data_IF_423101689655
#
_entry.id   IF_423101689655
#
_cell.length_a   1.000
_cell.length_b   1.000
_cell.length_c   1.000
_cell.angle_alpha   90.00
_cell.angle_beta   90.00
_cell.angle_gamma   90.00
#
_symmetry.space_group_name_H-M   'P 1'
#
loop_
_entity.id
_entity.type
_entity.pdbx_description
1 polymer ?
#
# COMPACT_ATOMS: atom_id res chain seq x y z
N UNK A 1 69.28 -22.66 77.44
CA UNK A 1 69.36 -21.74 76.53
C UNK A 1 69.39 -22.41 74.73
N UNK A 2 68.45 -22.87 74.09
CA UNK A 2 68.92 -23.40 72.94
C UNK A 2 69.42 -22.02 72.43
N UNK A 3 70.34 -22.14 71.75
CA UNK A 3 71.06 -20.87 70.69
C UNK A 3 70.37 -21.40 69.08
N UNK A 4 69.64 -20.67 68.18
CA UNK A 4 68.81 -20.95 67.28
C UNK A 4 69.10 -19.64 66.16
N UNK A 5 69.76 -18.97 65.73
CA UNK A 5 70.32 -18.06 64.60
C UNK A 5 70.54 -18.12 63.53
N UNK A 6 70.70 -19.76 63.44
CA UNK A 6 71.27 -20.46 62.25
C UNK A 6 70.50 -21.07 61.24
N UNK A 7 69.33 -21.83 61.80
CA UNK A 7 68.13 -22.26 61.48
C UNK A 7 67.37 -21.35 60.59
N UNK A 8 67.13 -19.81 61.14
CA UNK A 8 65.96 -19.02 60.73
C UNK A 8 66.86 -18.44 59.41
N UNK A 9 68.14 -18.19 59.19
CA UNK A 9 68.74 -17.44 58.33
C UNK A 9 68.64 -18.69 57.11
N UNK A 10 68.52 -20.28 57.27
CA UNK A 10 68.49 -21.00 56.11
C UNK A 10 67.75 -21.06 55.25
N UNK A 11 66.17 -20.90 56.30
CA UNK A 11 64.55 -21.43 56.05
C UNK A 11 63.70 -19.69 55.39
N UNK A 12 64.87 -18.60 55.48
CA UNK A 12 64.31 -17.35 54.88
C UNK A 12 65.13 -17.28 53.21
N UNK A 13 66.57 -17.83 53.40
CA UNK A 13 66.99 -17.88 52.02
C UNK A 13 66.16 -18.55 51.09
N UNK A 14 66.27 -20.02 51.71
CA UNK A 14 65.43 -20.62 51.10
C UNK A 14 63.78 -20.11 50.42
N UNK A 15 63.07 -19.78 51.30
CA UNK A 15 62.19 -19.00 51.13
C UNK A 15 61.90 -17.85 49.93
N UNK A 16 63.03 -17.09 49.78
CA UNK A 16 63.39 -16.18 49.16
C UNK A 16 63.95 -16.63 47.63
N UNK A 17 64.26 -17.53 47.72
CA UNK A 17 64.56 -18.47 46.53
C UNK A 17 63.83 -18.98 45.84
N UNK A 18 62.40 -19.87 46.70
CA UNK A 18 61.53 -20.20 45.78
C UNK A 18 60.96 -19.36 45.50
N UNK A 19 60.16 -17.89 45.90
CA UNK A 19 59.59 -16.67 45.35
C UNK A 19 60.35 -16.54 44.38
N UNK A 20 61.79 -16.16 44.33
CA UNK A 20 62.36 -15.90 42.78
C UNK A 20 62.20 -16.60 41.80
N UNK A 21 62.07 -18.20 42.27
CA UNK A 21 61.88 -19.46 40.92
C UNK A 21 60.59 -18.99 40.84
N UNK A 22 59.53 -19.10 41.67
CA UNK A 22 57.97 -18.82 40.91
C UNK A 22 57.93 -16.88 40.29
N UNK A 23 58.61 -16.09 40.83
CA UNK A 23 58.79 -15.02 39.93
C UNK A 23 58.98 -14.89 38.55
N UNK A 24 60.77 -15.71 38.00
CA UNK A 24 60.83 -16.53 36.75
C UNK A 24 59.86 -17.10 36.21
N UNK A 25 59.15 -17.98 36.76
CA UNK A 25 58.21 -18.93 36.10
C UNK A 25 56.93 -18.09 35.48
N UNK A 26 56.53 -17.24 36.19
CA UNK A 26 55.36 -16.24 36.10
C UNK A 26 55.90 -15.28 34.90
N UNK A 27 57.04 -14.70 35.35
CA UNK A 27 57.53 -14.22 33.81
C UNK A 27 57.69 -14.94 32.74
N UNK A 28 58.37 -15.80 33.03
CA UNK A 28 58.25 -16.73 31.33
C UNK A 28 56.56 -17.10 31.09
N UNK A 29 55.97 -17.18 32.18
CA UNK A 29 53.79 -17.51 31.63
C UNK A 29 53.67 -16.37 31.23
N UNK A 30 54.07 -14.85 31.65
CA UNK A 30 53.38 -13.88 30.67
C UNK A 30 54.03 -13.37 29.65
N UNK A 31 55.56 -14.27 29.62
CA UNK A 31 55.93 -13.83 28.16
C UNK A 31 55.75 -14.78 26.93
N UNK A 32 54.91 -15.65 27.30
CA UNK A 32 54.59 -16.76 26.33
C UNK A 32 53.09 -16.33 26.71
N UNK A 33 52.30 -15.48 27.07
CA UNK A 33 51.30 -15.16 27.18
C UNK A 33 51.15 -13.82 26.17
N UNK A 34 52.00 -12.77 26.22
CA UNK A 34 52.09 -12.05 25.44
C UNK A 34 52.04 -12.10 24.17
N UNK A 35 53.11 -13.29 23.64
CA UNK A 35 53.26 -13.48 22.44
C UNK A 35 52.27 -14.77 21.72
N UNK A 36 51.42 -15.33 22.52
CA UNK A 36 50.17 -15.91 21.91
C UNK A 36 49.03 -14.58 21.51
N UNK A 37 49.03 -13.74 22.19
CA UNK A 37 47.93 -12.69 22.38
C UNK A 37 48.52 -11.79 20.96
N UNK A 38 49.97 -11.28 20.73
CA UNK A 38 50.41 -10.97 19.86
C UNK A 38 50.15 -11.73 18.18
N UNK A 39 50.31 -13.23 18.55
CA UNK A 39 50.10 -14.04 16.83
C UNK A 39 48.29 -13.79 16.61
N UNK A 40 47.54 -13.83 18.10
CA UNK A 40 46.44 -13.89 17.65
C UNK A 40 45.78 -12.05 16.55
N UNK A 41 46.39 -11.21 17.32
CA UNK A 41 46.39 -10.14 16.68
C UNK A 41 46.79 -9.64 15.51
N UNK A 42 48.02 -10.61 14.97
CA UNK A 42 48.63 -10.61 13.83
C UNK A 42 47.34 -11.42 12.89
N UNK A 43 46.64 -12.40 13.46
CA UNK A 43 45.98 -13.40 12.70
C UNK A 43 44.66 -12.47 12.68
N UNK A 44 44.08 -11.81 13.51
CA UNK A 44 42.97 -10.94 13.19
C UNK A 44 42.85 -9.89 12.49
N UNK A 45 44.18 -9.24 12.20
CA UNK A 45 44.57 -8.77 10.96
C UNK A 45 44.61 -8.85 9.85
N UNK A 46 45.13 -9.75 9.69
CA UNK A 46 45.03 -10.79 8.19
C UNK A 46 43.71 -11.28 7.97
N UNK A 47 42.95 -11.04 9.04
CA UNK A 47 41.38 -11.83 8.60
C UNK A 47 40.50 -10.24 8.36
N UNK A 48 40.93 -9.45 8.64
CA UNK A 48 40.22 -8.24 8.53
C UNK A 48 40.69 -7.96 7.14
N UNK A 49 42.02 -7.82 6.90
CA UNK A 49 42.24 -7.61 5.48
C UNK A 49 41.28 -8.68 4.47
N UNK A 50 41.54 -9.69 4.51
CA UNK A 50 41.11 -10.12 3.83
C UNK A 50 39.05 -10.05 3.84
N UNK A 51 38.75 -10.04 4.79
CA UNK A 51 37.45 -9.63 4.49
C UNK A 51 37.01 -8.47 3.71
N UNK A 52 37.79 -6.93 3.96
CA UNK A 52 37.73 -6.21 3.41
C UNK A 52 37.73 -6.14 1.96
N UNK A 53 39.31 -6.95 1.43
CA UNK A 53 38.81 -7.77 0.45
C UNK A 53 38.03 -7.92 -0.38
N UNK A 54 37.27 -9.34 0.15
CA UNK A 54 35.99 -9.86 -0.18
C UNK A 54 35.04 -8.65 -0.25
N UNK A 55 34.97 -8.09 0.82
CA UNK A 55 33.81 -6.79 0.74
C UNK A 55 34.18 -5.98 -0.78
N UNK A 56 35.20 -5.24 -1.27
CA UNK A 56 35.81 -4.87 -2.26
C UNK A 56 35.31 -5.47 -3.33
N UNK A 57 35.58 -7.11 -3.60
CA UNK A 57 35.52 -7.38 -4.84
C UNK A 57 33.96 -7.70 -4.59
N UNK A 58 33.18 -7.92 -4.17
CA UNK A 58 31.93 -8.12 -4.18
C UNK A 58 31.18 -6.94 -4.08
N UNK A 59 31.80 -5.85 -3.85
CA UNK A 59 31.40 -4.00 -4.19
C UNK A 59 31.49 -4.28 -5.56
N UNK A 60 32.89 -3.77 -6.15
CA UNK A 60 32.79 -4.05 -7.46
C UNK A 60 32.12 -4.95 -8.26
N UNK A 61 31.99 -5.73 -7.95
CA UNK A 61 31.25 -7.02 -9.08
C UNK A 61 29.91 -7.09 -8.77
N UNK A 62 28.70 -6.45 -7.52
CA UNK A 62 27.76 -6.03 -7.30
C UNK A 62 27.60 -4.22 -8.29
N UNK A 63 28.41 -3.30 -8.18
CA UNK A 63 28.64 -2.04 -8.81
C UNK A 63 28.51 -2.47 -10.24
N UNK A 64 29.46 -3.15 -10.81
CA UNK A 64 29.62 -3.50 -12.33
C UNK A 64 27.87 -4.38 -12.85
N UNK A 65 27.27 -5.05 -12.30
CA UNK A 65 26.57 -6.17 -12.34
C UNK A 65 25.29 -4.89 -12.26
N UNK A 66 25.47 -4.44 -10.89
CA UNK A 66 23.85 -3.49 -11.15
C UNK A 66 23.99 -1.92 -11.52
N UNK A 67 25.28 -1.72 -12.45
CA UNK A 67 25.69 -0.62 -13.14
C UNK A 67 24.37 -0.40 -13.96
N UNK A 68 23.65 0.32 -14.36
CA UNK A 68 22.33 0.79 -15.06
C UNK A 68 22.92 0.17 -16.53
N UNK A 69 24.10 0.34 -16.85
CA UNK A 69 24.75 0.05 -18.43
C UNK A 69 24.76 -1.35 -18.36
N UNK A 70 25.02 -2.58 -17.45
CA UNK A 70 25.35 -3.97 -17.76
C UNK A 70 24.08 -4.34 -17.70
N UNK A 71 22.77 -3.91 -16.91
CA UNK A 71 21.52 -4.42 -16.39
C UNK A 71 21.06 -4.17 -18.37
N UNK A 72 20.99 -2.92 -18.38
CA UNK A 72 20.13 -2.32 -19.66
C UNK A 72 21.17 -2.86 -21.19
N UNK A 73 22.19 -2.98 -21.15
CA UNK A 73 22.67 -3.72 -22.19
C UNK A 73 22.71 -5.06 -22.43
N UNK A 74 22.59 -5.92 -21.46
CA UNK A 74 23.26 -7.19 -21.25
C UNK A 74 21.74 -8.39 -20.85
N UNK A 75 21.89 -7.78 -19.90
CA UNK A 75 20.84 -8.47 -18.77
C UNK A 75 19.18 -8.31 -19.50
N UNK A 76 18.72 -7.20 -19.59
CA UNK A 76 17.57 -7.04 -20.17
C UNK A 76 16.91 -8.01 -21.79
N UNK A 77 17.91 -7.55 -22.50
CA UNK A 77 17.89 -8.22 -23.50
C UNK A 77 18.10 -9.73 -23.81
N UNK A 78 18.88 -10.32 -22.72
CA UNK A 78 19.17 -11.53 -22.78
C UNK A 78 17.95 -12.22 -22.06
N UNK A 79 17.27 -11.90 -21.23
CA UNK A 79 16.12 -11.84 -20.36
C UNK A 79 14.66 -11.97 -21.48
N UNK A 80 14.62 -10.78 -22.26
CA UNK A 80 13.51 -11.04 -23.33
C UNK A 80 13.85 -11.64 -24.27
N UNK A 81 15.15 -11.76 -24.59
CA UNK A 81 15.52 -13.00 -25.98
C UNK A 81 14.90 -14.78 -25.64
N UNK A 82 15.05 -15.15 -24.07
CA UNK A 82 14.80 -15.92 -23.51
C UNK A 82 13.66 -16.18 -23.36
N UNK A 83 12.97 -15.23 -22.89
CA UNK A 83 11.80 -15.50 -22.05
C UNK A 83 10.86 -15.66 -23.57
N UNK A 84 10.79 -14.90 -24.87
CA UNK A 84 10.15 -14.95 -25.87
C UNK A 84 10.43 -16.18 -26.55
N UNK A 85 11.26 -16.77 -26.45
CA UNK A 85 11.80 -18.31 -26.96
C UNK A 85 11.00 -19.73 -26.15
N UNK A 86 10.88 -19.11 -24.54
CA UNK A 86 10.32 -20.43 -24.05
C UNK A 86 8.93 -20.00 -23.80
N UNK A 87 8.36 -18.55 -24.28
CA UNK A 87 7.16 -18.71 -24.23
C UNK A 87 6.53 -19.11 -26.05
N UNK A 88 6.97 -18.61 -27.17
CA UNK A 88 6.73 -19.31 -28.06
C UNK A 88 7.11 -20.82 -28.30
N UNK A 89 8.25 -21.57 -27.81
CA UNK A 89 7.98 -23.22 -27.48
C UNK A 89 6.85 -23.51 -26.48
N UNK A 90 5.99 -22.54 -25.46
CA UNK A 90 4.88 -23.20 -24.68
C UNK A 90 3.59 -23.16 -25.67
N UNK A 91 3.90 -22.52 -26.55
CA UNK A 91 2.70 -21.83 -27.40
C UNK A 91 2.12 -22.88 -28.58
N UNK A 92 3.69 -23.50 -29.03
CA UNK A 92 3.49 -24.49 -30.12
C UNK A 92 3.41 -25.69 -29.64
N UNK A 93 3.95 -25.76 -28.11
CA UNK A 93 3.94 -27.51 -27.52
C UNK A 93 2.61 -27.77 -26.48
N UNK A 94 2.56 -26.81 -25.97
CA UNK A 94 0.85 -26.87 -25.11
C UNK A 94 -0.18 -26.79 -25.62
N UNK A 95 -1.00 -27.39 -25.58
CA UNK A 95 -2.45 -26.83 -25.56
C UNK A 95 -3.17 -25.58 -25.13
N UNK A 96 -4.22 -25.32 -25.15
CA UNK A 96 -4.80 -23.84 -24.75
C UNK A 96 -4.97 -24.48 -23.08
N UNK A 97 -5.50 -25.01 -22.74
CA UNK A 97 -6.08 -25.50 -21.58
C UNK A 97 -4.71 -25.72 -20.71
N UNK A 98 -3.97 -26.27 -20.98
CA UNK A 98 -2.32 -26.70 -19.93
C UNK A 98 -1.95 -25.36 -19.90
N UNK A 99 -1.90 -24.50 -21.12
CA UNK A 99 -1.58 -22.87 -20.86
C UNK A 99 -1.99 -22.32 -19.75
N UNK A 100 -3.31 -22.18 -19.51
CA UNK A 100 -4.47 -21.91 -18.73
C UNK A 100 -4.20 -22.20 -17.75
N UNK A 101 -4.05 -23.45 -17.09
CA UNK A 101 -3.59 -23.99 -15.55
C UNK A 101 -2.38 -23.27 -15.46
N UNK A 102 -1.35 -23.38 -16.47
CA UNK A 102 0.51 -22.98 -15.99
C UNK A 102 -0.19 -21.60 -15.80
N UNK A 103 -0.64 -20.31 -16.51
CA UNK A 103 -1.27 -19.28 -16.14
C UNK A 103 -1.93 -18.88 -14.89
N UNK A 104 -2.71 -19.91 -14.73
CA UNK A 104 -3.45 -19.90 -13.15
C UNK A 104 -2.52 -20.04 -12.16
N UNK A 105 -1.50 -20.85 -12.56
CA UNK A 105 -0.26 -21.27 -11.37
C UNK A 105 0.60 -20.31 -11.13
N UNK A 106 0.29 -19.17 -12.17
CA UNK A 106 1.44 -17.63 -12.03
C UNK A 106 0.92 -17.45 -10.63
N UNK A 107 -0.72 -16.87 -10.23
CA UNK A 107 -1.29 -16.28 -9.89
C UNK A 107 -1.80 -17.11 -8.34
N UNK A 108 -1.65 -18.21 -8.27
CA UNK A 108 -1.82 -19.28 -7.19
C UNK A 108 -0.93 -18.87 -5.87
N UNK A 109 -1.43 -18.20 -4.52
CA UNK A 109 -0.88 -17.93 -4.00
C UNK A 109 -0.58 -19.35 -2.64
N UNK A 110 0.63 -19.77 -2.41
CA UNK A 110 1.17 -20.76 -1.43
C UNK A 110 1.47 -19.93 -0.42
N UNK A 111 0.79 -20.15 0.53
CA UNK A 111 0.80 -19.57 2.19
C UNK A 111 2.51 -19.93 2.82
N UNK A 112 3.07 -20.61 2.74
CA UNK A 112 4.01 -21.46 3.12
C UNK A 112 5.31 -20.84 2.30
N UNK A 113 5.13 -20.40 0.86
CA UNK A 113 6.28 -20.18 0.36
C UNK A 113 6.46 -18.23 0.26
N UNK A 114 7.35 -18.64 0.84
CA UNK A 114 8.66 -17.39 0.61
C UNK A 114 8.93 -16.34 -0.08
N UNK A 115 7.49 -16.02 -0.96
CA UNK A 115 8.05 -14.90 -2.17
C UNK A 115 8.65 -13.44 -1.62
N UNK A 116 9.95 -13.32 -2.11
CA UNK A 116 10.30 -12.15 -2.32
C UNK A 116 9.04 -10.62 -1.92
N UNK A 117 8.12 -11.28 -2.35
CA UNK A 117 7.33 -9.98 -1.67
C UNK A 117 6.75 -10.12 -0.52
N UNK A 118 7.31 -11.26 0.70
CA UNK A 118 7.07 -11.13 1.66
C UNK A 118 8.02 -9.93 2.18
N UNK A 119 9.19 -9.49 1.45
CA UNK A 119 9.90 -8.62 2.07
C UNK A 119 9.13 -7.32 1.18
N UNK A 120 8.52 -6.76 0.72
CA UNK A 120 7.70 -6.11 0.03
C UNK A 120 6.50 -5.48 1.17
N UNK A 121 6.25 -7.01 1.99
CA UNK A 121 4.96 -7.02 3.05
C UNK A 121 5.71 -6.11 4.28
N UNK A 122 6.54 -5.88 4.63
CA UNK A 122 6.82 -4.80 5.99
C UNK A 122 7.11 -3.51 5.15
N UNK A 123 6.81 -2.57 4.14
CA UNK A 123 6.30 -1.40 3.64
C UNK A 123 5.07 -1.27 3.00
N UNK A 124 3.99 -2.42 2.55
CA UNK A 124 2.75 -2.26 2.53
C UNK A 124 2.02 -2.71 3.43
N UNK A 125 1.91 -3.48 4.70
CA UNK A 125 1.43 -3.18 5.54
C UNK A 125 0.88 -1.80 6.18
N UNK A 126 1.65 -0.74 5.69
CA UNK A 126 1.46 0.50 6.07
C UNK A 126 0.15 1.10 5.54
N UNK A 127 -0.29 0.72 4.32
CA UNK A 127 -1.70 1.21 2.91
C UNK A 127 -2.71 0.37 3.57
N UNK A 128 -2.49 -1.03 3.99
CA UNK A 128 -3.73 -1.63 3.59
C UNK A 128 -4.58 -1.43 5.13
N UNK A 129 -5.20 -0.97 5.42
CA UNK A 129 -6.06 -1.21 6.74
C UNK A 129 -7.87 -0.87 6.37
N UNK A 130 -7.78 -1.75 5.01
CA UNK A 130 -9.40 -1.68 4.14
C UNK A 130 -10.29 -2.05 3.94
N UNK A 131 -9.88 -3.46 4.11
CA UNK A 131 -11.02 -4.55 4.03
C UNK A 131 -11.08 -5.70 5.15
N UNK A 132 -12.42 -5.12 5.41
CA UNK A 132 -13.45 -5.79 6.49
C UNK A 132 -13.58 -6.07 7.65
N UNK A 133 -14.58 -5.59 8.09
CA UNK A 133 -15.70 -6.48 9.60
C UNK A 133 -15.59 -7.97 9.66
N UNK A 134 -14.70 -8.62 10.59
CA UNK A 134 -14.87 -10.06 11.12
C UNK A 134 -15.06 -10.86 10.60
N UNK A 135 -15.49 -11.12 9.21
CA UNK A 135 -16.21 -11.56 8.43
C UNK A 135 -15.86 -12.59 7.11
N UNK A 136 -14.41 -11.50 6.56
CA UNK A 136 -13.49 -12.17 5.51
C UNK A 136 -11.97 -12.37 5.95
N UNK A 137 -12.07 -13.97 5.55
CA UNK A 137 -10.91 -13.95 6.35
C UNK A 137 -9.57 -13.62 5.89
N UNK A 138 -8.64 -13.16 5.42
CA UNK A 138 -7.22 -13.13 5.46
C UNK A 138 -7.01 -12.75 3.51
N UNK A 139 -8.01 -12.18 2.78
CA UNK A 139 -7.76 -11.82 1.32
C UNK A 139 -6.14 -11.02 1.35
N UNK A 140 -5.75 -10.01 1.81
CA UNK A 140 -4.44 -9.54 2.25
C UNK A 140 -3.76 -10.45 2.59
N UNK A 141 -3.83 -11.50 3.53
CA UNK A 141 -2.88 -12.60 3.59
C UNK A 141 -2.89 -13.72 2.20
N UNK A 142 -4.12 -14.05 1.69
CA UNK A 142 -3.76 -15.16 0.51
C UNK A 142 -3.27 -14.42 -0.65
N UNK A 143 -2.94 -13.48 -0.77
CA UNK A 143 -2.80 -12.88 -2.30
C UNK A 143 -2.04 -11.62 -2.64
N UNK A 144 -0.60 -11.42 -1.80
CA UNK A 144 -0.16 -10.33 -2.09
C UNK A 144 0.44 -9.85 -3.11
N UNK A 145 0.70 -11.07 -3.77
CA UNK A 145 1.22 -11.16 -5.70
C UNK A 145 0.33 -9.83 -6.63
N UNK A 146 -0.95 -10.36 -6.03
CA UNK A 146 -2.45 -9.66 -6.88
C UNK A 146 -2.38 -8.14 -6.63
N UNK A 147 -2.03 -8.09 -5.22
CA UNK A 147 -2.04 -6.85 -4.55
C UNK A 147 -1.08 -5.84 -4.75
N UNK A 148 -0.20 -6.07 -4.98
CA UNK A 148 1.15 -5.35 -5.23
C UNK A 148 0.64 -4.52 -6.82
N UNK A 149 0.74 -5.66 -7.72
CA UNK A 149 -0.05 -5.46 -9.41
C UNK A 149 -1.32 -4.59 -9.18
N UNK A 150 -2.53 -5.02 -8.56
CA UNK A 150 -3.17 -3.77 -8.70
C UNK A 150 -3.04 -2.41 -8.06
N UNK A 151 -2.02 -2.34 -7.20
CA UNK A 151 -1.90 -1.01 -6.86
C UNK A 151 -0.87 0.00 -7.41
N UNK A 152 -0.10 -0.87 -8.26
CA UNK A 152 0.91 -0.66 -9.28
C UNK A 152 -0.20 0.09 -10.45
N UNK A 153 -0.98 -0.59 -10.63
CA UNK A 153 -1.72 -0.25 -11.55
C UNK A 153 -2.69 1.03 -11.64
N UNK A 154 -3.07 1.02 -9.96
CA UNK A 154 -3.47 2.38 -9.61
C UNK A 154 -2.62 3.66 -9.00
N UNK A 155 -1.53 3.49 -9.17
CA UNK A 155 -0.25 4.58 -9.16
C UNK A 155 0.55 4.81 -10.36
N UNK A 156 0.28 3.75 -11.15
CA UNK A 156 1.36 4.29 -12.63
C UNK A 156 0.66 4.89 -13.65
N UNK A 157 0.76 5.95 -13.84
CA UNK A 157 0.96 6.89 -14.72
C UNK A 157 1.38 6.39 -16.13
N UNK A 158 0.72 6.87 -16.99
CA UNK A 158 1.06 5.96 -17.89
C UNK A 158 2.08 6.15 -18.90
N UNK A 159 3.05 6.54 -18.47
CA UNK A 159 4.75 6.75 -18.84
C UNK A 159 5.78 5.75 -18.78
N UNK A 160 5.50 4.77 -17.82
CA UNK A 160 6.53 4.40 -17.00
C UNK A 160 6.81 2.98 -17.18
N UNK A 161 5.91 2.21 -17.52
CA UNK A 161 5.78 0.62 -17.04
C UNK A 161 6.47 -0.12 -17.71
N UNK A 162 7.64 0.26 -18.56
CA UNK A 162 8.43 -0.12 -19.41
C UNK A 162 9.51 -0.48 -18.15
N UNK A 163 9.60 0.40 -17.44
CA UNK A 163 11.10 0.77 -16.65
C UNK A 163 10.54 -0.10 -14.95
N UNK A 164 9.24 -0.46 -15.20
CA UNK A 164 8.64 -1.15 -14.36
C UNK A 164 8.53 -2.66 -14.45
N UNK A 165 8.92 -3.42 -15.81
CA UNK A 165 9.15 -4.10 -16.11
C UNK A 165 10.49 -4.82 -16.26
N UNK A 166 11.20 -3.68 -16.65
CA UNK A 166 12.50 -3.27 -16.87
C UNK A 166 13.07 -3.87 -15.42
N UNK A 167 12.79 -2.88 -14.20
CA UNK A 167 13.33 -3.50 -13.16
C UNK A 167 12.77 -4.31 -11.88
N UNK A 168 11.72 -5.12 -12.47
CA UNK A 168 11.71 -6.31 -12.20
C UNK A 168 9.95 -5.85 -10.83
N UNK A 169 9.79 -4.41 -11.11
CA UNK A 169 8.39 -4.12 -10.17
C UNK A 169 7.03 -4.77 -10.38
N UNK A 170 6.87 -4.77 -11.86
CA UNK A 170 6.02 -5.59 -12.17
C UNK A 170 5.99 -6.80 -12.99
N UNK A 171 5.50 -8.21 -12.77
CA UNK A 171 6.23 -9.60 -13.73
C UNK A 171 6.11 -9.67 -15.04
N UNK A 172 7.54 -9.70 -15.45
CA UNK A 172 7.93 -9.76 -16.97
C UNK A 172 6.80 -10.57 -17.56
N UNK A 173 5.89 -11.60 -16.99
CA UNK A 173 5.17 -12.33 -17.97
C UNK A 173 3.80 -11.10 -18.60
N UNK A 174 3.59 -10.33 -17.93
CA UNK A 174 2.45 -9.37 -18.41
C UNK A 174 3.17 -7.79 -19.77
N UNK A 175 4.11 -8.59 -19.82
CA UNK A 175 5.17 -7.64 -20.87
C UNK A 175 5.21 -8.26 -22.72
N UNK A 176 4.22 -7.64 -23.34
CA UNK A 176 5.08 -8.05 -24.40
C UNK A 176 6.25 -8.08 -25.39
N UNK A 177 7.12 -7.56 -24.77
CA UNK A 177 8.32 -7.21 -24.71
C UNK A 177 9.31 -8.41 -24.52
N UNK A 178 8.76 -9.15 -23.32
CA UNK A 178 9.47 -9.99 -22.82
C UNK A 178 8.56 -11.52 -22.91
N UNK A 179 7.25 -11.43 -23.34
CA UNK A 179 7.11 -13.10 -23.69
C UNK A 179 6.13 -13.32 -24.90
N UNK A 180 6.45 -12.17 -25.45
CA UNK A 180 5.09 -11.94 -26.82
C UNK A 180 3.93 -11.56 -26.57
N UNK A 181 3.19 -11.13 -27.38
CA UNK A 181 1.88 -10.28 -27.56
C UNK A 181 1.17 -11.39 -27.40
N UNK A 182 1.07 -12.58 -28.13
CA UNK A 182 -0.37 -13.42 -27.34
C UNK A 182 0.04 -14.06 -26.08
N UNK A 183 0.98 -14.47 -26.10
CA UNK A 183 1.46 -14.93 -24.36
C UNK A 183 1.36 -14.08 -23.60
N UNK A 184 1.25 -12.56 -23.46
CA UNK A 184 1.08 -11.73 -22.59
C UNK A 184 -0.51 -11.49 -22.45
N UNK A 185 -1.27 -11.66 -23.91
CA UNK A 185 -2.33 -11.10 -23.88
C UNK A 185 -3.25 -12.35 -23.14
N UNK A 186 -2.70 -13.72 -23.33
CA UNK A 186 -3.24 -14.77 -22.56
C UNK A 186 -3.37 -14.82 -21.06
N UNK A 187 -2.07 -14.15 -20.69
CA UNK A 187 -1.48 -14.20 -19.17
C UNK A 187 -2.47 -12.85 -18.60
N UNK A 188 -2.71 -12.34 -19.39
CA UNK A 188 -3.48 -11.20 -19.36
C UNK A 188 -5.10 -11.04 -18.35
N UNK A 189 -5.30 -12.29 -19.87
CA UNK A 189 -6.97 -12.44 -19.62
C UNK A 189 -6.73 -13.50 -17.92
N UNK A 190 -5.86 -14.45 -17.88
CA UNK A 190 -5.76 -15.19 -16.66
C UNK A 190 -5.65 -14.54 -15.53
N UNK A 191 -4.58 -13.34 -15.50
CA UNK A 191 -4.79 -12.27 -14.41
C UNK A 191 -6.52 -11.54 -14.19
N UNK A 192 -6.97 -11.13 -14.68
CA UNK A 192 -8.04 -10.68 -15.00
C UNK A 192 -9.10 -11.68 -14.18
N UNK A 193 -9.51 -12.98 -14.55
CA UNK A 193 -9.99 -13.97 -14.25
C UNK A 193 -9.90 -14.03 -12.77
N UNK A 194 -8.52 -14.76 -11.77
CA UNK A 194 -8.08 -14.44 -10.70
C UNK A 194 -8.55 -13.25 -9.99
N UNK A 195 -8.17 -11.97 -10.66
CA UNK A 195 -8.64 -11.04 -9.82
C UNK A 195 -10.15 -10.82 -9.80
N UNK A 196 -10.85 -11.16 -10.74
CA UNK A 196 -12.46 -11.26 -10.54
C UNK A 196 -12.96 -12.47 -9.14
N UNK A 197 -12.26 -13.67 -9.50
CA UNK A 197 -12.34 -14.63 -8.47
C UNK A 197 -12.36 -14.10 -7.18
N UNK A 198 -11.07 -13.41 -6.91
CA UNK A 198 -10.71 -13.19 -5.64
C UNK A 198 -11.60 -11.32 -4.81
N UNK A 199 -12.25 -10.94 -6.02
CA UNK A 199 -12.86 -9.58 -5.73
C UNK A 199 -11.83 -8.64 -5.58
N UNK A 200 -10.67 -8.60 -5.83
CA UNK A 200 -9.76 -7.63 -5.76
C UNK A 200 -9.30 -6.83 -6.39
N UNK A 201 -10.45 -6.57 -7.65
CA UNK A 201 -10.10 -5.09 -8.34
C UNK A 201 -11.25 -3.89 -7.96
N UNK A 202 -10.15 -2.61 -7.66
CA UNK A 202 -10.88 -1.63 -7.41
C UNK A 202 -10.24 -0.22 -7.52
N UNK A 203 -11.13 0.69 -7.93
CA UNK A 203 -10.87 1.79 -8.47
C UNK A 203 -11.87 3.07 -7.56
N UNK A 204 -11.02 4.45 -7.96
CA UNK A 204 -11.64 5.38 -7.49
C UNK A 204 -12.60 5.84 -8.05
N UNK A 205 -14.04 6.63 -7.97
CA UNK A 205 -14.91 6.66 -8.45
C UNK A 205 -15.08 7.78 -10.32
N UNK A 206 -14.17 8.60 -9.78
CA UNK A 206 -13.58 9.00 -11.05
C UNK A 206 -12.61 8.52 -12.05
N UNK A 207 -11.88 7.34 -12.07
CA UNK A 207 -11.34 6.40 -12.78
C UNK A 207 -12.11 5.43 -13.00
N UNK A 208 -13.70 5.13 -12.57
CA UNK A 208 -14.34 4.32 -13.98
C UNK A 208 -14.33 3.71 -14.93
N UNK A 209 -14.29 5.00 -15.63
CA UNK A 209 -14.33 4.72 -17.27
C UNK A 209 -12.92 4.44 -17.65
N UNK A 210 -12.01 4.78 -17.07
CA UNK A 210 -10.55 4.47 -17.55
C UNK A 210 -10.08 3.19 -17.19
N UNK A 211 -10.71 2.37 -16.25
CA UNK A 211 -10.72 1.22 -15.27
C UNK A 211 -10.95 -0.36 -16.88
N UNK A 212 -12.43 0.90 -17.70
CA UNK A 212 -13.26 0.08 -18.49
C UNK A 212 -12.45 0.30 -19.62
N UNK A 213 -12.01 1.18 -19.74
CA UNK A 213 -11.55 1.48 -21.80
C UNK A 213 -9.82 1.84 -21.91
N UNK A 214 -8.88 1.25 -21.39
CA UNK A 214 -7.79 1.31 -20.80
C UNK A 214 -7.28 0.41 -20.51
N UNK A 215 -6.41 -0.32 -21.62
CA UNK A 215 -5.55 -1.40 -21.16
C UNK A 215 -4.42 -1.29 -20.22
N UNK A 216 -4.26 -1.25 -19.34
CA UNK A 216 -3.00 -0.40 -18.61
C UNK A 216 -1.58 -1.30 -19.05
N UNK A 217 -1.94 -2.48 -19.21
CA UNK A 217 -0.35 -3.45 -20.04
C UNK A 217 -0.33 -3.23 -21.56
N UNK A 218 -0.84 -2.88 -22.33
CA UNK A 218 -0.82 -2.66 -23.59
C UNK A 218 -0.55 -4.04 -24.30
N UNK A 219 -1.30 -5.03 -24.02
CA UNK A 219 -1.36 -6.39 -24.34
C UNK A 219 -2.77 -6.43 -25.24
N UNK A 220 -3.65 -5.62 -25.72
CA UNK A 220 -4.86 -5.81 -26.37
C UNK A 220 -5.88 -6.60 -25.54
N UNK A 221 -6.22 -5.93 -24.20
CA UNK A 221 -7.29 -7.03 -23.23
C UNK A 221 -8.40 -6.32 -23.69
N UNK A 222 -9.58 -6.60 -23.77
CA UNK A 222 -11.23 -6.10 -24.08
C UNK A 222 -12.07 -6.13 -22.53
N UNK A 223 -10.90 -5.03 -21.63
CA UNK A 223 -11.41 -4.63 -20.18
C UNK A 223 -12.92 -4.97 -19.96
N UNK A 224 -13.53 -3.63 -20.94
CA UNK A 224 -15.03 -4.00 -20.65
C UNK A 224 -15.87 -5.72 -20.56
N UNK A 225 -15.31 -6.42 -20.77
CA UNK A 225 -15.65 -8.28 -20.97
C UNK A 225 -15.22 -9.22 -20.35
N UNK A 226 -13.99 -8.58 -19.67
CA UNK A 226 -13.08 -9.22 -18.60
C UNK A 226 -13.16 -9.08 -17.24
N UNK A 227 -13.86 -7.60 -16.73
CA UNK A 227 -14.05 -7.45 -15.58
C UNK A 227 -15.25 -7.72 -15.26
N UNK A 228 -15.75 -8.53 -14.30
CA UNK A 228 -16.58 -9.02 -13.80
C UNK A 228 -16.89 -8.91 -12.08
N UNK A 229 -16.05 -8.61 -11.54
CA UNK A 229 -16.01 -7.86 -10.43
C UNK A 229 -15.06 -7.16 -10.28
N UNK A 230 -16.00 -5.73 -9.08
CA UNK A 230 -15.59 -4.38 -9.01
C UNK A 230 -15.88 -4.07 -7.86
N UNK A 231 -14.92 -3.13 -7.11
CA UNK A 231 -15.09 -2.30 -5.91
C UNK A 231 -15.17 -1.04 -6.18
N UNK A 232 -15.55 -0.03 -6.33
CA UNK A 232 -15.36 1.15 -6.10
C UNK A 232 -15.85 2.49 -5.19
N UNK A 233 -14.86 2.78 -4.85
CA UNK A 233 -14.01 3.98 -3.95
C UNK A 233 -14.43 5.07 -4.44
N UNK A 234 -16.11 5.74 -3.49
CA UNK A 234 -17.03 7.16 -4.02
C UNK A 234 -16.92 7.92 -2.99
N UNK A 235 -15.48 8.90 -3.04
CA UNK A 235 -15.35 9.94 -2.31
C UNK A 235 -16.66 10.94 -2.53
N UNK A 236 -17.70 10.73 -1.59
CA UNK A 236 -18.94 11.60 -1.56
C UNK A 236 -18.80 13.05 -1.42
N UNK A 237 -17.43 13.25 -0.25
CA UNK A 237 -17.07 14.82 -0.27
C UNK A 237 -16.56 15.68 -1.39
N UNK A 238 -16.13 14.94 -2.58
CA UNK A 238 -15.79 15.21 -3.85
C UNK A 238 -17.06 15.58 -4.70
N UNK A 239 -18.14 15.27 -4.81
CA UNK A 239 -19.14 16.06 -5.48
C UNK A 239 -19.94 16.87 -5.04
N UNK A 240 -19.72 17.32 -3.31
CA UNK A 240 -20.34 18.45 -3.32
C UNK A 240 -20.17 19.96 -3.53
N UNK A 241 -21.06 20.36 -4.05
CA UNK A 241 -20.79 21.90 -4.52
C UNK A 241 -21.51 23.07 -3.87
N UNK A 242 -20.70 24.30 -3.69
CA UNK A 242 -21.06 25.28 -3.25
C UNK A 242 -22.48 26.14 -2.94
N UNK A 243 -22.95 26.36 -2.22
CA UNK A 243 -24.24 26.84 -2.02
C UNK A 243 -24.51 28.15 -3.38
N UNK A 244 -25.51 27.88 -4.26
CA UNK A 244 -25.78 28.55 -5.48
C UNK A 244 -25.63 30.13 -4.86
N UNK A 245 -25.88 30.93 -3.94
CA UNK A 245 -25.85 32.03 -3.92
C UNK A 245 -24.86 32.19 -2.92
N UNK A 246 -23.83 31.61 -3.05
CA UNK A 246 -22.14 31.81 -1.80
C UNK A 246 -21.19 32.58 -2.34
N UNK A 247 -21.30 33.78 -2.10
CA UNK A 247 -19.82 34.75 -2.48
C UNK A 247 -18.87 34.03 -1.08
N UNK A 248 -17.54 33.36 -1.62
CA UNK A 248 -16.81 33.43 -1.01
C UNK A 248 -16.48 34.85 -0.63
N UNK A 249 -16.39 35.21 0.37
CA UNK A 249 -15.75 36.41 1.48
C UNK A 249 -14.51 35.88 2.20
N UNK A 250 -13.51 36.71 2.31
CA UNK A 250 -12.90 36.86 3.10
C UNK A 250 -12.68 36.05 4.92
N UNK A 251 -14.32 36.49 5.13
CA UNK A 251 -14.79 35.82 6.46
C UNK A 251 -15.57 35.06 6.56
N UNK A 252 -15.83 33.89 5.76
CA UNK A 252 -16.13 32.68 5.07
C UNK A 252 -15.28 31.48 5.87
N UNK A 253 -15.76 31.33 6.99
CA UNK A 253 -14.74 30.20 7.90
C UNK A 253 -15.17 28.92 7.17
N UNK A 254 -15.75 28.68 6.07
CA UNK A 254 -16.26 27.31 6.27
C UNK A 254 -15.53 27.42 4.27
N UNK A 255 -14.62 25.97 4.41
CA UNK A 255 -14.06 25.40 3.31
C UNK A 255 -15.24 25.15 2.29
N UNK A 256 -14.75 25.00 1.44
CA UNK A 256 -15.24 24.21 -0.14
C UNK A 256 -15.88 22.97 0.15
N UNK A 257 -15.53 22.51 1.57
CA UNK A 257 -16.35 21.16 1.99
C UNK A 257 -17.71 21.54 2.97
N UNK A 258 -18.11 23.10 2.70
CA UNK A 258 -19.65 23.64 3.52
C UNK A 258 -20.88 23.46 1.87
N UNK A 259 -21.10 22.81 1.91
CA UNK A 259 -21.92 22.67 0.54
C UNK A 259 -22.84 21.76 1.40
N UNK A 260 -24.28 22.32 0.67
CA UNK A 260 -25.52 21.86 1.02
C UNK A 260 -26.08 20.34 0.15
N UNK A 261 -25.42 20.38 -1.46
CA UNK A 261 -25.86 19.46 -2.45
C UNK A 261 -24.72 19.24 -2.96
N UNK A 262 -25.03 17.59 -3.50
CA UNK A 262 -23.72 17.07 -4.39
C UNK A 262 -24.39 17.42 -6.18
N UNK A 263 -23.20 17.62 -6.69
CA UNK A 263 -23.27 18.04 -8.14
C UNK A 263 -24.01 16.71 -9.11
N UNK A 264 -25.19 16.54 -9.06
CA UNK A 264 -25.59 14.84 -9.55
C UNK A 264 -25.09 14.73 -10.78
N UNK A 265 -24.65 15.57 -11.35
CA UNK A 265 -24.49 15.45 -12.88
C UNK A 265 -23.15 15.51 -13.29
N UNK A 266 -22.36 15.73 -12.19
CA UNK A 266 -20.41 15.11 -12.20
C UNK A 266 -20.98 13.30 -12.11
N UNK A 267 -21.34 13.54 -10.59
CA UNK A 267 -21.59 12.26 -9.84
C UNK A 267 -22.01 10.74 -11.14
N UNK A 268 -23.05 11.50 -11.77
CA UNK A 268 -24.06 10.43 -12.94
C UNK A 268 -22.86 10.36 -13.71
N UNK A 269 -22.05 11.37 -14.05
CA UNK A 269 -21.06 11.24 -15.60
C UNK A 269 -19.97 10.24 -15.42
N UNK A 270 -19.41 10.36 -13.50
CA UNK A 270 -18.33 9.15 -13.54
C UNK A 270 -19.03 7.30 -13.30
N UNK A 271 -20.12 7.63 -12.85
CA UNK A 271 -20.56 6.13 -13.32
C UNK A 271 -21.31 5.39 -14.41
N UNK A 272 -21.43 6.71 -15.69
CA UNK A 272 -22.37 6.20 -16.65
C UNK A 272 -21.59 5.32 -17.35
N UNK A 273 -20.38 4.91 -17.30
CA UNK A 273 -19.79 3.59 -18.38
C UNK A 273 -20.42 2.32 -17.50
N UNK A 274 -21.01 2.09 -16.42
CA UNK A 274 -21.38 0.96 -15.26
C UNK A 274 -23.05 0.99 -16.38
N UNK A 275 -23.18 1.64 -16.95
CA UNK A 275 -24.72 1.42 -18.09
C UNK A 275 -24.44 0.95 -18.75
N UNK A 276 -23.41 1.14 -19.86
CA UNK A 276 -22.86 0.78 -20.85
C UNK A 276 -22.63 -0.75 -21.12
N UNK A 277 -22.21 -1.48 -19.81
CA UNK A 277 -21.32 -3.27 -19.34
C UNK A 277 -22.55 -4.05 -19.62
N UNK A 278 -22.44 -4.60 -20.42
CA UNK A 278 -23.42 -6.05 -20.55
C UNK A 278 -23.22 -6.81 -19.04
N UNK A 279 -23.72 -6.18 -18.32
CA UNK A 279 -24.31 -6.77 -16.80
C UNK A 279 -25.01 -7.91 -17.41
N UNK A 280 -24.13 -9.03 -17.08
CA UNK A 280 -24.97 -10.43 -16.50
C UNK A 280 -24.70 -10.88 -15.37
N UNK A 281 -25.96 -12.04 -15.53
CA UNK A 281 -25.92 -12.44 -13.81
C UNK A 281 -24.78 -12.68 -12.76
N UNK A 282 -23.53 -12.64 -13.55
CA UNK A 282 -22.02 -13.05 -12.87
C UNK A 282 -21.72 -11.82 -12.29
N UNK A 283 -21.80 -10.64 -13.05
CA UNK A 283 -21.17 -9.22 -12.53
C UNK A 283 -21.50 -9.07 -11.10
N UNK A 284 -20.38 -8.73 -10.19
CA UNK A 284 -20.24 -8.08 -8.90
C UNK A 284 -20.01 -7.23 -8.75
N UNK A 285 -21.01 -6.20 -8.48
CA UNK A 285 -20.11 -4.67 -8.24
C UNK A 285 -20.07 -4.30 -6.53
N UNK A 286 -19.60 -3.64 -6.14
CA UNK A 286 -19.49 -3.10 -4.78
C UNK A 286 -19.03 -1.32 -4.68
N UNK A 287 -19.66 -0.82 -4.13
CA UNK A 287 -19.72 0.76 -3.86
C UNK A 287 -19.67 0.67 -2.95
N UNK A 288 -18.46 1.48 -2.42
CA UNK A 288 -18.33 2.05 -1.17
C UNK A 288 -18.28 3.57 -1.22
N UNK A 289 -19.59 4.66 -0.46
CA UNK A 289 -19.58 5.73 -0.29
C UNK A 289 -18.99 6.09 0.88
N UNK A 290 -18.17 7.06 0.76
CA UNK A 290 -17.00 7.66 2.14
C UNK A 290 -17.46 8.89 1.74
N UNK A 291 -17.63 9.28 3.49
CA UNK A 291 -17.86 10.67 3.94
C UNK A 291 -16.89 10.71 4.95
N UNK A 292 -16.32 12.01 5.82
CA UNK A 292 -15.59 12.49 6.44
C UNK A 292 -16.24 13.34 6.84
N UNK A 293 -17.19 14.20 6.42
CA UNK A 293 -18.34 15.08 7.40
C UNK A 293 -19.70 14.64 6.91
N UNK A 294 -19.90 13.63 7.87
CA UNK A 294 -21.28 12.75 7.57
C UNK A 294 -22.47 13.71 7.53
N UNK A 295 -23.19 13.91 6.58
CA UNK A 295 -24.46 14.27 6.30
C UNK A 295 -24.91 13.47 5.56
N UNK A 296 -26.35 13.04 6.23
CA UNK A 296 -27.19 12.14 5.77
C UNK A 296 -28.67 12.51 4.47
N UNK A 297 -28.68 14.01 4.09
CA UNK A 297 -29.19 14.63 3.28
C UNK A 297 -28.66 14.50 2.19
N UNK A 298 -26.69 14.77 2.25
CA UNK A 298 -25.81 14.35 0.93
C UNK A 298 -25.89 12.62 0.60
N UNK A 299 -26.13 12.07 1.78
CA UNK A 299 -26.07 10.31 1.70
C UNK A 299 -27.40 10.41 1.31
N UNK A 300 -27.99 10.73 1.24
CA UNK A 300 -29.37 10.42 0.59
C UNK A 300 -29.34 10.87 -1.14
N UNK A 301 -28.82 12.19 -1.61
CA UNK A 301 -29.10 12.95 -2.95
C UNK A 301 -28.01 11.70 -3.20
N UNK A 302 -26.64 11.44 -3.18
CA UNK A 302 -25.82 10.27 -3.88
C UNK A 302 -26.58 9.02 -4.20
N UNK A 303 -27.40 8.41 -3.29
CA UNK A 303 -27.51 7.28 -3.34
C UNK A 303 -29.30 7.43 -4.51
N UNK A 304 -29.90 8.79 -4.62
CA UNK A 304 -30.75 9.04 -5.12
C UNK A 304 -29.96 9.11 -6.91
N UNK A 305 -29.31 10.26 -7.01
CA UNK A 305 -28.28 10.38 -7.91
C UNK A 305 -27.69 8.59 -8.73
N UNK A 306 -27.39 7.82 -7.77
CA UNK A 306 -27.17 6.92 -8.57
C UNK A 306 -28.02 5.70 -8.72
N UNK A 307 -29.40 5.83 -8.47
CA UNK A 307 -30.57 4.96 -8.08
C UNK A 307 -30.80 4.24 -9.79
N UNK A 308 -30.63 4.98 -10.99
CA UNK A 308 -30.75 4.53 -12.19
C UNK A 308 -30.19 3.46 -12.04
N UNK A 309 -28.45 3.53 -12.12
CA UNK A 309 -27.53 2.99 -11.77
C UNK A 309 -27.31 1.19 -11.08
N UNK A 310 -28.41 1.41 -9.85
CA UNK A 310 -29.32 0.67 -9.25
C UNK A 310 -30.12 -0.32 -9.57
N UNK A 311 -31.15 0.32 -10.22
CA UNK A 311 -32.14 -0.10 -10.86
C UNK A 311 -31.43 -0.80 -11.86
N UNK A 312 -30.76 -0.48 -13.05
CA UNK A 312 -30.12 -1.48 -13.93
C UNK A 312 -29.55 -2.59 -13.44
N UNK A 313 -28.79 -2.62 -12.45
CA UNK A 313 -28.16 -3.85 -12.10
C UNK A 313 -28.85 -4.67 -11.34
N UNK A 314 -30.20 -4.04 -10.44
CA UNK A 314 -30.69 -5.16 -10.37
C UNK A 314 -31.81 -5.84 -11.17
N UNK A 315 -32.04 -5.21 -12.45
CA UNK A 315 -33.05 -5.82 -12.96
C UNK A 315 -31.81 -6.84 -14.45
N UNK A 316 -30.73 -6.51 -14.41
CA UNK A 316 -29.86 -7.41 -14.73
C UNK A 316 -29.47 -8.98 -13.35
N UNK A 317 -30.13 -9.32 -13.07
CA UNK A 317 -29.68 -9.69 -11.89
C UNK A 317 -27.91 -10.07 -11.28
N UNK A 318 -27.26 -8.85 -11.56
CA UNK A 318 -25.98 -8.84 -10.89
C UNK A 318 -26.45 -8.61 -9.74
N UNK A 319 -25.29 -8.89 -8.87
CA UNK A 319 -24.86 -8.60 -7.52
C UNK A 319 -24.34 -6.96 -7.39
N UNK A 320 -25.37 -6.94 -6.72
CA UNK A 320 -24.96 -5.01 -6.27
C UNK A 320 -24.51 -5.19 -4.91
N UNK A 321 -23.70 -4.14 -3.78
CA UNK A 321 -23.36 -4.08 -2.60
C UNK A 321 -23.24 -2.49 -3.07
N UNK A 322 -23.96 -2.06 -1.81
CA UNK A 322 -23.68 -0.86 -1.79
C UNK A 322 -23.78 -0.66 -0.09
N UNK A 323 -22.18 0.11 0.76
CA UNK A 323 -22.04 0.40 1.93
C UNK A 323 -21.35 1.68 2.01
N UNK A 324 -22.14 2.21 3.13
CA UNK A 324 -21.53 3.75 3.47
C UNK A 324 -20.05 3.43 5.02
N UNK A 325 -19.58 4.25 4.27
CA UNK A 325 -18.29 4.48 5.47
C UNK A 325 -17.87 5.87 5.59
N UNK A 326 -17.76 5.99 7.27
CA UNK A 326 -16.85 7.55 7.61
C UNK A 326 -15.79 7.03 7.35
N UNK A 327 -15.49 8.02 6.83
CA UNK A 327 -13.47 8.03 6.99
C UNK A 327 -12.93 9.72 7.78
N UNK A 328 -12.83 9.78 8.55
CA UNK A 328 -12.21 10.68 9.29
C UNK A 328 -10.78 11.35 8.82
N UNK A 329 -10.70 12.03 9.61
CA UNK A 329 -9.33 12.89 8.93
C UNK A 329 -8.21 11.73 9.83
N UNK A 330 -7.54 10.92 9.34
CA UNK A 330 -6.28 10.41 9.82
C UNK A 330 -5.50 10.95 9.28
N UNK A 331 -4.77 11.96 10.45
CA UNK A 331 -3.29 12.41 9.39
C UNK A 331 -2.39 11.46 9.07
N UNK A 332 -2.42 10.42 9.46
CA UNK A 332 -1.62 8.85 9.27
C UNK A 332 -2.06 8.07 8.24
N UNK A 333 -1.21 8.25 7.38
CA UNK A 333 -1.39 7.56 5.96
C UNK A 333 -1.70 5.60 6.29
N UNK A 334 -1.96 5.78 7.48
CA UNK A 334 -2.16 4.06 8.07
C UNK A 334 -4.13 3.87 8.28
N UNK A 335 -4.81 4.40 7.86
CA UNK A 335 -6.14 4.81 8.29
C UNK A 335 -6.52 4.08 9.47
N UNK A 336 -7.76 4.06 9.84
CA UNK A 336 -7.89 3.46 11.01
C UNK A 336 -7.55 1.62 11.38
N UNK A 337 -7.43 1.27 12.35
CA UNK A 337 -7.66 0.19 12.64
C UNK A 337 -8.54 -0.44 11.86
N UNK A 338 -8.95 -1.74 11.47
CA UNK A 338 -10.34 -1.97 11.07
C UNK A 338 -11.74 -2.11 11.91
N UNK A 339 -10.89 -2.88 13.27
CA UNK A 339 -11.93 -2.51 14.52
C UNK A 339 -12.91 -1.22 14.93
N UNK A 340 -12.09 -0.12 13.97
CA UNK A 340 -12.61 1.50 14.39
C UNK A 340 -13.16 1.97 12.81
N UNK A 341 -13.20 0.92 11.59
CA UNK A 341 -14.21 1.02 11.11
C UNK A 341 -15.63 1.14 11.12
N UNK A 342 -16.16 2.72 10.77
CA UNK A 342 -17.52 2.45 11.25
C UNK A 342 -18.06 2.35 9.38
N UNK A 343 -18.57 1.65 9.09
CA UNK A 343 -19.21 1.14 8.11
C UNK A 343 -21.03 0.73 8.12
N UNK A 344 -21.92 0.74 6.84
CA UNK A 344 -22.98 0.46 7.22
C UNK A 344 -23.53 -0.14 5.89
N UNK A 345 -23.77 -1.30 5.72
CA UNK A 345 -24.22 -2.14 4.38
C UNK A 345 -26.16 -1.12 3.95
N UNK A 346 -25.74 -0.42 3.09
CA UNK A 346 -27.10 0.27 2.74
C UNK A 346 -27.73 -0.43 1.65
N UNK A 347 -26.93 -1.77 1.19
CA UNK A 347 -27.55 -2.13 -0.29
C UNK A 347 -29.81 -2.31 -0.01
N UNK A 348 -30.06 -3.09 0.98
CA UNK A 348 -31.17 -3.94 1.29
C UNK A 348 -32.13 -2.27 0.95
N UNK A 349 -32.17 -0.95 0.78
CA UNK A 349 -32.86 -0.37 1.38
C UNK A 349 -32.68 0.84 -0.13
N UNK A 350 -32.31 -0.26 -1.56
CA UNK A 350 -31.95 0.21 -2.54
C UNK A 350 -33.28 0.01 -3.53
N UNK A 351 -34.30 0.56 -3.81
CA UNK A 351 -35.21 -0.02 -4.38
C UNK A 351 -36.64 0.06 -3.74
N UNK A 352 -36.64 0.71 -2.53
CA UNK A 352 -38.44 0.87 -1.98
C UNK A 352 -39.03 1.64 -2.62
N UNK A 353 -40.59 1.09 -2.98
CA UNK A 353 -41.57 2.00 -3.84
C UNK A 353 -41.51 3.72 -3.30
N UNK A 354 -40.88 3.55 -2.07
CA UNK A 354 -41.35 5.39 -1.84
C UNK A 354 -39.86 6.36 -1.76
N UNK A 355 -39.01 5.83 -2.82
CA UNK A 355 -37.90 6.79 -2.81
C UNK A 355 -37.06 5.13 -2.82
N UNK A 356 -35.36 6.18 -3.43
CA UNK A 356 -34.45 4.71 -3.42
C UNK A 356 -33.69 5.01 -1.94
N UNK A 357 -34.22 5.52 -0.49
CA UNK A 357 -34.10 5.19 0.86
C UNK A 357 -34.88 5.32 1.42
N UNK A 358 -35.94 4.40 1.97
CA UNK A 358 -36.82 5.09 2.96
C UNK A 358 -36.47 5.51 4.17
N UNK A 359 -37.53 5.82 4.65
CA UNK A 359 -37.18 6.83 6.17
C UNK A 359 -36.29 5.47 7.52
N UNK A 360 -36.58 4.00 6.36
CA UNK A 360 -36.05 3.09 7.53
C UNK A 360 -34.58 3.41 7.81
N UNK A 361 -33.30 3.37 6.89
CA UNK A 361 -32.05 3.44 6.86
C UNK A 361 -31.71 4.61 7.38
N UNK A 362 -32.23 5.54 7.68
CA UNK A 362 -31.49 6.48 8.41
C UNK A 362 -31.94 6.49 10.01
N UNK A 363 -32.71 5.74 10.58
CA UNK A 363 -32.89 4.60 11.40
C UNK A 363 -31.43 4.14 11.86
N UNK A 364 -31.60 3.23 11.08
CA UNK A 364 -30.24 2.75 11.03
C UNK A 364 -28.97 2.75 11.07
N UNK A 365 -28.97 3.77 10.25
CA UNK A 365 -27.36 4.85 10.31
C UNK A 365 -27.27 5.36 11.08
N UNK A 366 -28.38 6.37 11.70
CA UNK A 366 -28.58 6.91 13.48
C UNK A 366 -28.26 6.08 14.57
N UNK A 367 -28.63 4.55 14.02
CA UNK A 367 -28.23 3.67 15.60
C UNK A 367 -26.95 3.03 15.05
N UNK A 368 -25.94 2.90 13.95
CA UNK A 368 -24.78 2.95 13.95
C UNK A 368 -23.90 4.34 14.10
N UNK A 369 -24.18 5.47 14.12
CA UNK A 369 -23.27 6.59 14.52
C UNK A 369 -23.12 7.03 15.99
N UNK A 370 -24.57 6.22 16.75
CA UNK A 370 -25.20 6.54 18.20
C UNK A 370 -23.63 5.57 18.68
N UNK A 371 -23.91 3.69 17.96
CA UNK A 371 -23.23 3.31 18.75
C UNK A 371 -21.14 3.48 18.13
N UNK A 372 -21.18 4.37 17.39
CA UNK A 372 -19.64 4.78 17.20
C UNK A 372 -19.40 6.58 17.67
N UNK A 373 -20.57 7.25 18.39
CA UNK A 373 -20.03 8.20 19.20
C UNK A 373 -18.59 8.49 19.48
N UNK A 374 -17.84 7.40 20.17
CA UNK A 374 -16.79 7.38 20.90
C UNK A 374 -15.40 6.82 19.33
N UNK A 375 -16.11 7.01 18.12
CA UNK A 375 -14.81 6.95 17.41
C UNK A 375 -15.18 8.09 16.33
N UNK A 376 -16.19 8.46 16.08
CA UNK A 376 -16.36 9.72 15.23
C UNK A 376 -17.10 11.04 15.83
N UNK A 377 -15.37 12.15 15.89
CA UNK A 377 -15.28 12.63 16.63
C UNK A 377 -16.74 14.15 15.81
N UNK A 378 -17.28 14.53 17.23
CA UNK A 378 -18.86 15.19 17.06
C UNK A 378 -19.22 16.18 15.91
N UNK A 379 -17.94 17.21 15.65
CA UNK A 379 -17.60 18.04 14.08
C UNK A 379 -18.12 17.38 13.51
N UNK A 380 -17.68 16.07 12.75
CA UNK A 380 -18.07 15.38 12.04
C UNK A 380 -19.30 15.37 11.39
N UNK A 381 -20.07 14.86 12.40
CA UNK A 381 -21.72 14.83 12.17
C UNK A 381 -22.11 15.93 12.28
N UNK A 382 -23.49 15.70 11.16
CA UNK A 382 -24.38 16.78 10.95
C UNK A 382 -25.68 16.32 10.49
N UNK A 383 -26.70 16.06 11.65
CA UNK A 383 -28.09 15.64 11.09
C UNK A 383 -28.93 16.88 10.90
N UNK A 384 -29.15 17.76 9.63
CA UNK A 384 -30.28 18.38 9.40
C UNK A 384 -31.41 17.89 9.20
N UNK A 385 -32.33 19.46 9.83
CA UNK A 385 -33.38 18.88 10.88
C UNK A 385 -34.71 17.98 10.00
N UNK A 386 -35.29 16.89 10.52
CA UNK A 386 -36.76 17.02 10.69
C UNK A 386 -37.36 15.86 10.80
N UNK A 387 -36.50 14.71 11.67
CA UNK A 387 -36.89 13.62 12.05
C UNK A 387 -36.67 13.87 13.67
N UNK A 388 -37.63 14.42 14.41
CA UNK A 388 -37.93 14.42 15.49
C UNK A 388 -39.31 13.73 15.61
N UNK A 389 -39.07 12.62 15.71
CA UNK A 389 -40.27 11.46 15.61
C UNK A 389 -39.23 10.63 16.89
N UNK A 390 -40.21 10.37 18.09
CA UNK A 390 -40.43 9.27 18.99
C UNK A 390 -40.30 8.74 19.07
N UNK A 391 -38.63 8.48 19.53
CA UNK A 391 -37.78 7.46 20.33
C UNK A 391 -37.36 7.84 21.40
N UNK A 392 -38.07 7.80 22.80
CA UNK A 392 -37.45 8.59 23.52
C UNK A 392 -35.59 8.25 23.78
N UNK A 393 -35.30 8.75 23.29
CA UNK A 393 -33.84 9.40 22.98
C UNK A 393 -33.87 9.98 24.45
N UNK A 394 -32.65 10.03 25.33
CA UNK A 394 -32.62 11.11 26.38
C UNK A 394 -32.17 12.60 26.06
N UNK A 395 -32.76 13.57 26.67
CA UNK A 395 -32.85 14.89 25.64
C UNK A 395 -31.32 15.15 26.03
N UNK A 396 -30.60 14.96 27.08
CA UNK A 396 -29.11 15.22 26.73
C UNK A 396 -28.53 14.81 26.31
N UNK A 397 -28.53 13.53 25.37
CA UNK A 397 -27.98 12.53 24.29
C UNK A 397 -27.48 13.86 22.65
N UNK A 398 -28.75 14.15 22.41
CA UNK A 398 -29.31 15.24 21.27
C UNK A 398 -28.61 16.38 21.89
N UNK A 399 -28.80 17.19 22.32
CA UNK A 399 -27.98 18.45 22.63
C UNK A 399 -26.56 18.31 22.80
N UNK A 400 -26.09 17.17 23.50
CA UNK A 400 -24.64 16.83 23.21
C UNK A 400 -23.95 17.00 21.90
N UNK A 401 -24.80 16.45 20.66
CA UNK A 401 -24.20 16.30 19.88
C UNK A 401 -24.49 17.82 18.72
N UNK A 402 -25.46 18.16 18.96
CA UNK A 402 -25.38 19.14 17.90
C UNK A 402 -25.11 20.68 18.50
N UNK A 403 -24.38 21.03 19.69
CA UNK A 403 -23.65 22.24 20.31
C UNK A 403 -22.47 22.01 20.21
N UNK A 404 -21.16 21.00 20.09
CA UNK A 404 -20.09 20.80 19.46
C UNK A 404 -19.61 21.29 17.98
N UNK A 405 -20.42 22.00 17.57
CA UNK A 405 -20.01 22.68 16.03
C UNK A 405 -18.92 23.88 16.15
N UNK A 406 -18.01 23.72 15.44
CA UNK A 406 -17.11 24.88 15.32
C UNK A 406 -15.18 24.79 15.62
N UNK A 407 -14.48 24.48 15.21
CA UNK A 407 -13.19 25.22 14.70
C UNK A 407 -12.36 25.01 13.62
N UNK A 408 -11.40 26.54 13.63
CA UNK A 408 -11.02 27.11 13.16
C UNK A 408 -10.34 26.62 12.07
N UNK A 409 -9.86 25.13 12.03
CA UNK A 409 -8.54 24.16 11.72
C UNK A 409 -8.71 23.66 9.97
N UNK A 410 -9.73 24.10 9.59
CA UNK A 410 -10.16 23.79 8.19
C UNK A 410 -9.14 24.76 7.19
N UNK A 411 -8.98 26.01 7.67
CA UNK A 411 -8.19 26.87 6.70
C UNK A 411 -6.74 26.52 6.65
N UNK A 412 -5.98 25.61 6.90
CA UNK A 412 -4.53 25.59 7.37
C UNK A 412 -4.15 24.78 6.03
N UNK A 413 -4.93 23.70 5.81
CA UNK A 413 -4.58 22.44 5.24
C UNK A 413 -5.72 22.24 3.64
N UNK A 414 -6.06 22.81 3.36
CA UNK A 414 -6.94 22.59 2.07
C UNK A 414 -6.02 22.98 0.67
N UNK A 415 -4.99 24.24 0.81
CA UNK A 415 -4.23 23.71 -0.15
C UNK A 415 -3.22 22.94 0.12
N UNK A 416 -3.31 22.00 -1.30
CA UNK A 416 -2.49 20.45 -1.34
C UNK A 416 -1.12 20.86 -1.41
N UNK A 417 -0.70 20.27 -0.46
CA UNK A 417 0.86 20.60 0.02
C UNK A 417 1.46 19.32 -0.79
N UNK A 418 1.65 19.28 -2.37
CA UNK A 418 2.63 19.81 -3.47
C UNK A 418 3.64 20.61 -2.88
N UNK A 419 4.66 20.36 -1.81
CA UNK A 419 5.74 20.71 -2.07
C UNK A 419 6.60 20.91 -3.21
N UNK A 420 6.11 22.13 -4.06
CA UNK A 420 7.27 22.31 -4.71
C UNK A 420 8.42 22.31 -4.02
N UNK A 421 9.59 21.34 -4.09
CA UNK A 421 10.77 21.39 -4.21
C UNK A 421 11.31 22.63 -5.10
N UNK A 422 11.03 23.61 -4.89
CA UNK A 422 11.58 24.98 -5.66
C UNK A 422 13.50 24.67 -5.55
N UNK A 423 13.97 24.24 -6.63
CA UNK A 423 15.27 24.70 -7.21
C UNK A 423 16.06 25.98 -5.87
N UNK A 424 16.74 25.43 -5.31
CA UNK A 424 17.10 26.19 -4.65
C UNK A 424 18.53 26.45 -5.45
N UNK A 425 18.88 27.58 -6.45
CA UNK A 425 20.38 27.80 -7.07
C UNK A 425 21.62 27.56 -6.08
N UNK A 426 22.59 28.04 -6.44
CA UNK A 426 23.71 28.28 -6.38
C UNK A 426 24.12 29.12 -4.90
N UNK A 427 25.07 28.48 -4.07
CA UNK A 427 26.47 28.93 -4.10
C UNK A 427 27.39 27.87 -3.53
N UNK A 428 28.53 28.18 -3.68
CA UNK A 428 30.03 28.07 -2.47
C UNK A 428 30.76 26.67 -2.90
N UNK A 429 31.49 26.48 -4.58
CA UNK A 429 32.77 26.95 -4.24
C UNK A 429 33.39 26.39 -3.40
N UNK A 430 34.10 24.93 -3.99
CA UNK A 430 35.65 24.39 -3.36
C UNK A 430 36.17 23.82 -4.78
N UNK A 431 37.07 24.51 -5.16
CA UNK A 431 38.06 24.23 -6.23
C UNK A 431 38.75 22.97 -5.46
N UNK A 432 38.97 21.98 -5.72
CA UNK A 432 39.87 20.93 -5.47
C UNK A 432 40.52 20.35 -7.00
N UNK A 433 41.37 21.14 -7.47
CA UNK A 433 42.61 21.23 -8.44
C UNK A 433 43.86 19.93 -7.78
N UNK A 434 43.45 18.78 -7.95
CA UNK A 434 44.51 17.68 -7.59
C UNK A 434 44.91 16.72 -8.37
N UNK A 435 45.93 17.98 -9.23
CA UNK A 435 46.82 17.30 -10.52
C UNK A 435 47.22 15.98 -10.13
N UNK A 436 47.07 14.40 -10.64
CA UNK A 436 48.32 13.42 -9.79
C UNK A 436 48.98 13.55 -10.93
N UNK A 437 50.05 13.95 -10.80
CA UNK A 437 51.70 13.52 -11.36
C UNK A 437 51.82 12.39 -12.01
N UNK A 438 51.43 11.85 -13.44
CA UNK A 438 52.39 10.73 -13.91
C UNK A 438 53.48 11.05 -14.04
N UNK A 439 53.82 10.80 -13.82
CA UNK A 439 55.46 10.68 -13.17
C UNK A 439 56.34 9.57 -12.39
N UNK A 440 56.70 8.66 -13.23
CA UNK A 440 57.95 7.88 -12.26
C UNK A 440 57.22 6.65 -11.83
N UNK A 441 56.56 5.98 -12.50
CA UNK A 441 57.39 4.46 -12.34
C UNK A 441 56.99 3.20 -14.09
#
# INVERSE_FOLDING_TARGET
>A
MPNVPGALKKTELAKARDKLLRAKRRDAEFSQAAQEIDKEEERLEERKRCLVTKRLMLHGQYEDWLNNTVLTRTIIPYCKAWNQDFARQMQTRLSREIRDMVYGYLWYFHPDRTSPHQMGRLHLRQHYTFTCADDMPDTIENFPLLLDITQSLFHVNDGNLKVFFDNGLVPHYLSSDYIGALTAHEVGVSLYHHLNKADLLQCESHHIKSMFEKDDFHVGLPMMDLIRSLTIHCKVDRYRTPPPDHKLSPKCNHSLSETAQICRERLRQDFSVLTDIKTNSAFKLHIILYQRNIRLSVLEEAVDTLGTIFQKFQQDRASLRVTWTYRGHWQNARGPPCHKLVNCDITDYLGEPNGPLGAAWMFDLIDVLDEADQFIPRRHVRIEGKLVIARKMDGNAINRFVHNMYDSDEAADTTDGEENLSESEESDEDDYDDSFDESDL
#
